data_IF_376062154174
#
_entry.id   IF_376062154174
#
_cell.length_a   1.000
_cell.length_b   1.000
_cell.length_c   1.000
_cell.angle_alpha   90.00
_cell.angle_beta   90.00
_cell.angle_gamma   90.00
#
_symmetry.space_group_name_H-M   'P 1'
#
loop_
_entity.id
_entity.type
_entity.pdbx_description
1 polymer ?
#
# COMPACT_ATOMS: atom_id res chain seq x y z
N UNK A 1 -11.12 -10.81 -10.77
CA UNK A 1 -11.03 -9.78 -10.84
C UNK A 1 -9.82 -9.39 -12.18
N UNK A 2 -10.37 -9.01 -13.26
CA UNK A 2 -9.67 -8.79 -14.57
C UNK A 2 -9.55 -7.14 -13.71
N UNK A 3 -8.28 -6.98 -12.95
CA UNK A 3 -8.12 -5.22 -13.47
C UNK A 3 -7.26 -4.75 -14.89
N UNK A 4 -8.07 -4.17 -15.30
CA UNK A 4 -8.39 -3.61 -16.72
C UNK A 4 -7.18 -2.42 -16.44
N UNK A 5 -6.13 -2.64 -17.48
CA UNK A 5 -4.78 -1.22 -17.34
C UNK A 5 -4.97 -0.16 -16.70
N UNK A 6 -4.70 0.25 -16.63
CA UNK A 6 -4.20 1.48 -16.15
C UNK A 6 -2.85 2.03 -16.84
N UNK A 7 -3.20 2.51 -18.54
CA UNK A 7 -2.16 3.02 -19.09
C UNK A 7 -2.94 4.10 -20.27
N UNK A 8 -3.33 4.42 -19.80
CA UNK A 8 -4.16 5.40 -20.96
C UNK A 8 -3.78 7.12 -20.46
N UNK A 9 -3.38 7.70 -19.53
CA UNK A 9 -3.71 8.75 -19.32
C UNK A 9 -1.48 9.40 -18.79
N UNK A 10 -0.65 9.36 -19.97
CA UNK A 10 0.66 9.49 -19.62
C UNK A 10 1.31 10.27 -20.69
N UNK A 11 0.76 10.34 -21.82
CA UNK A 11 1.99 10.83 -22.77
C UNK A 11 1.78 12.40 -23.26
N UNK A 12 0.76 13.30 -22.30
CA UNK A 12 0.90 14.79 -23.13
C UNK A 12 1.64 15.59 -21.84
N UNK A 13 2.65 14.69 -20.57
CA UNK A 13 2.82 15.45 -19.40
C UNK A 13 4.77 15.37 -19.69
N UNK A 14 5.15 14.30 -20.63
CA UNK A 14 6.57 14.18 -20.66
C UNK A 14 7.30 15.20 -21.16
N UNK A 15 6.79 15.84 -22.41
CA UNK A 15 7.12 16.85 -22.99
C UNK A 15 7.56 17.99 -22.20
N UNK A 16 6.25 18.09 -21.33
CA UNK A 16 7.11 19.69 -20.76
C UNK A 16 8.13 19.26 -19.52
N UNK A 17 8.21 17.87 -18.89
CA UNK A 17 9.45 17.60 -18.09
C UNK A 17 10.36 16.74 -18.47
N UNK A 18 10.81 16.90 -19.48
CA UNK A 18 12.10 16.46 -20.71
C UNK A 18 12.38 15.62 -19.94
N UNK A 19 11.34 14.01 -20.03
CA UNK A 19 11.35 12.54 -19.47
C UNK A 19 11.60 11.97 -21.42
N UNK A 20 12.71 11.04 -21.29
CA UNK A 20 12.84 10.39 -22.31
C UNK A 20 11.52 9.10 -22.02
N UNK A 21 11.13 9.07 -23.50
CA UNK A 21 10.05 7.87 -23.37
C UNK A 21 9.91 6.83 -24.61
N UNK A 22 10.30 5.30 -24.31
CA UNK A 22 11.09 4.73 -25.16
C UNK A 22 9.44 3.85 -25.38
N UNK A 23 8.66 3.84 -26.12
CA UNK A 23 7.54 2.62 -26.24
C UNK A 23 8.23 1.45 -26.95
N UNK A 24 7.68 0.47 -26.46
CA UNK A 24 7.84 -0.70 -27.35
C UNK A 24 7.06 -1.15 -27.97
N UNK A 25 7.70 -1.88 -29.43
CA UNK A 25 7.20 -2.53 -30.30
C UNK A 25 5.71 -2.78 -30.39
N UNK A 26 4.43 -1.98 -31.21
CA UNK A 26 2.73 -2.67 -30.34
C UNK A 26 2.82 -4.12 -30.78
N UNK A 27 2.14 -4.75 -29.40
CA UNK A 27 1.47 -6.24 -29.64
C UNK A 27 2.81 -6.93 -28.75
N UNK A 28 4.19 -6.16 -28.28
CA UNK A 28 5.27 -6.99 -27.94
C UNK A 28 5.15 -6.68 -26.45
N UNK A 29 4.06 -7.41 -25.51
CA UNK A 29 4.62 -7.16 -23.84
C UNK A 29 5.38 -7.50 -23.07
N UNK A 30 6.79 -8.24 -23.67
CA UNK A 30 7.60 -8.49 -23.33
C UNK A 30 8.55 -7.47 -23.23
N UNK A 31 8.51 -6.50 -24.04
CA UNK A 31 9.36 -5.35 -23.58
C UNK A 31 8.51 -4.78 -22.43
N UNK A 32 7.86 -4.77 -22.15
CA UNK A 32 7.34 -4.21 -20.74
C UNK A 32 7.60 -5.56 -20.09
N UNK A 33 8.24 -6.65 -19.90
CA UNK A 33 8.16 -8.25 -18.85
C UNK A 33 8.24 -7.47 -17.51
N UNK A 34 8.82 -6.79 -17.21
CA UNK A 34 9.32 -6.22 -15.74
C UNK A 34 8.35 -5.54 -14.89
N UNK A 35 7.45 -4.76 -15.72
CA UNK A 35 6.18 -4.00 -15.02
C UNK A 35 5.28 -5.61 -15.31
N UNK A 36 4.93 -6.27 -16.51
CA UNK A 36 3.83 -7.68 -16.18
C UNK A 36 4.31 -8.46 -15.27
N UNK A 37 5.55 -8.99 -14.64
CA UNK A 37 6.33 -9.21 -13.86
C UNK A 37 5.96 -8.55 -12.17
N UNK A 38 5.92 -7.25 -12.24
CA UNK A 38 5.95 -6.40 -10.86
C UNK A 38 3.95 -6.94 -10.36
N UNK A 39 3.62 -6.51 -11.65
CA UNK A 39 1.77 -6.42 -11.53
C UNK A 39 1.70 -7.54 -11.51
N UNK A 40 1.76 -8.99 -11.98
CA UNK A 40 1.67 -9.99 -11.36
C UNK A 40 2.14 -10.76 -9.78
N UNK A 41 3.09 -9.95 -9.25
CA UNK A 41 3.59 -10.26 -8.22
C UNK A 41 2.75 -9.47 -7.56
N UNK A 42 2.06 -8.22 -7.27
CA UNK A 42 1.39 -7.61 -6.53
C UNK A 42 -0.04 -7.81 -6.31
N UNK A 43 -0.34 -8.43 -7.90
CA UNK A 43 -1.80 -9.18 -7.55
C UNK A 43 -1.64 -10.88 -6.97
N UNK A 44 -0.66 -10.91 -6.91
CA UNK A 44 -0.25 -12.47 -5.98
C UNK A 44 -0.70 -11.66 -4.31
N UNK A 45 0.14 -10.87 -4.02
CA UNK A 45 0.49 -10.38 -2.87
C UNK A 45 -0.87 -9.99 -1.78
N UNK A 46 -1.15 -9.10 -3.00
CA UNK A 46 -3.15 -8.56 -2.57
C UNK A 46 -3.82 -9.88 -2.27
N UNK A 47 -4.38 -11.22 -3.06
CA UNK A 47 -4.96 -12.15 -3.25
C UNK A 47 -4.42 -12.94 -2.15
N UNK A 48 -3.53 -13.11 -1.40
CA UNK A 48 -2.80 -13.45 -0.21
C UNK A 48 -3.15 -13.12 1.17
N UNK A 49 -2.92 -11.39 0.93
CA UNK A 49 -3.92 -10.60 2.40
C UNK A 49 -5.19 -10.98 2.19
N UNK A 50 -6.20 -10.86 1.28
CA UNK A 50 -7.39 -11.23 1.15
C UNK A 50 -7.59 -12.48 1.58
N UNK A 51 -6.75 -13.56 1.65
CA UNK A 51 -7.28 -14.64 2.20
C UNK A 51 -7.02 -14.65 3.49
N UNK A 52 -5.72 -14.21 4.06
CA UNK A 52 -4.97 -14.13 5.26
C UNK A 52 -6.61 -13.11 6.45
N UNK A 53 -6.73 -12.61 5.43
CA UNK A 53 -7.44 -11.32 6.27
C UNK A 53 -8.94 -11.60 5.72
N UNK A 54 -9.66 -11.89 5.45
CA UNK A 54 -10.82 -12.27 4.79
C UNK A 54 -11.80 -11.12 4.74
N UNK A 55 -11.10 -10.12 3.95
CA UNK A 55 -11.63 -8.72 3.85
C UNK A 55 -11.97 -9.10 2.19
N UNK A 56 -13.14 -8.24 1.93
CA UNK A 56 -13.99 -7.93 0.67
C UNK A 56 -12.85 -7.46 -0.11
N UNK A 57 -12.36 -7.72 -1.53
CA UNK A 57 -11.59 -7.38 -2.56
C UNK A 57 -11.74 -5.93 -3.13
N UNK A 58 -12.99 -5.55 -2.81
CA UNK A 58 -13.16 -4.20 -3.64
C UNK A 58 -12.38 -2.98 -2.72
N UNK A 59 -11.75 -3.27 -1.33
CA UNK A 59 -10.75 -2.62 -0.79
C UNK A 59 -9.29 -2.62 -1.59
N UNK A 60 -9.39 -3.16 -2.27
CA UNK A 60 -7.38 -3.18 -2.63
C UNK A 60 -6.66 -1.97 -2.91
N UNK A 61 -6.93 -0.93 -3.02
CA UNK A 61 -7.03 0.59 -3.34
C UNK A 61 -6.37 0.63 -1.96
N UNK A 62 -7.02 0.16 -0.68
CA UNK A 62 -6.53 0.33 0.77
C UNK A 62 -5.47 0.02 1.15
N UNK A 63 -4.66 -1.04 0.56
CA UNK A 63 -4.13 -1.84 0.57
C UNK A 63 -2.38 -1.87 -0.34
N UNK A 64 -3.29 -1.60 -1.48
CA UNK A 64 -1.93 -1.73 -2.71
C UNK A 64 -0.94 -0.23 -2.30
N UNK A 65 -0.58 0.56 -1.61
CA UNK A 65 0.20 1.38 -1.84
C UNK A 65 1.30 0.51 -0.29
N UNK A 66 0.79 0.21 1.02
CA UNK A 66 1.28 -0.45 1.84
C UNK A 66 2.09 -1.92 1.31
N UNK A 67 1.26 -2.50 0.24
CA UNK A 67 1.59 -3.72 -0.82
C UNK A 67 2.86 -3.48 -1.38
N UNK A 68 3.07 -2.25 -2.14
CA UNK A 68 4.25 -1.52 -2.58
C UNK A 68 5.37 -1.36 -1.71
N UNK A 69 5.10 -0.63 -0.87
CA UNK A 69 6.03 -0.15 0.05
C UNK A 69 6.81 -1.81 0.79
N UNK A 70 5.94 -2.58 0.72
CA UNK A 70 6.35 -3.58 2.04
C UNK A 70 7.77 -4.34 0.15
N UNK A 71 6.79 -4.67 -0.87
CA UNK A 71 7.46 -5.20 -1.77
C UNK A 71 9.08 -4.37 -2.14
N UNK A 72 8.98 -3.14 -1.80
CA UNK A 72 10.42 -2.12 -1.93
C UNK A 72 10.67 -2.13 -0.56
N UNK A 73 10.53 -2.55 0.54
CA UNK A 73 11.56 -2.71 1.85
C UNK A 73 11.78 -4.19 2.16
N UNK A 74 11.02 -4.87 1.22
CA UNK A 74 11.33 -6.35 1.50
C UNK A 74 12.92 -6.77 1.06
N UNK A 75 13.86 -7.40 1.66
CA UNK A 75 15.34 -7.86 1.21
C UNK A 75 14.84 -9.32 0.65
N UNK A 76 15.51 -8.79 -0.64
CA UNK A 76 15.71 -10.43 -1.37
C UNK A 76 16.44 -11.07 -0.96
N UNK A 77 16.70 -12.73 -0.89
CA UNK A 77 17.49 -13.12 -0.47
C UNK A 77 18.92 -13.71 -0.38
N UNK A 78 18.86 -13.16 -1.99
CA UNK A 78 20.35 -13.94 -3.23
C UNK A 78 20.95 -12.41 -2.63
N UNK A 79 20.25 -11.29 -3.05
CA UNK A 79 21.38 -10.05 -2.99
C UNK A 79 21.77 -9.29 -1.49
N UNK A 80 20.97 -9.77 -0.50
CA UNK A 80 20.82 -9.41 0.85
C UNK A 80 20.41 -8.12 0.75
N UNK A 81 20.09 -7.39 -0.30
CA UNK A 81 19.26 -5.75 -0.50
C UNK A 81 17.76 -5.84 -0.54
N UNK A 82 17.41 -5.23 -0.63
CA UNK A 82 15.89 -4.08 -0.75
C UNK A 82 16.09 -3.54 -2.42
N UNK A 83 14.89 -3.42 -2.52
CA UNK A 83 14.67 -1.94 -3.96
C UNK A 83 15.21 -0.66 -3.44
N UNK A 84 14.14 -0.46 -1.73
CA UNK A 84 14.71 0.84 -1.39
C UNK A 84 16.23 1.04 -1.00
N UNK A 85 16.83 0.25 -0.49
CA UNK A 85 18.23 0.14 -0.02
C UNK A 85 19.49 0.30 -1.09
N UNK A 86 18.90 -0.07 -2.35
CA UNK A 86 19.89 0.15 -3.63
C UNK A 86 19.77 1.54 -4.28
N UNK A 87 18.43 1.74 -4.13
CA UNK A 87 17.42 3.08 -4.93
C UNK A 87 18.20 4.28 -4.07
N UNK A 88 18.02 4.30 -2.97
CA UNK A 88 18.18 5.56 -1.62
C UNK A 88 18.96 5.68 -1.37
N UNK A 89 19.95 4.24 -1.08
CA UNK A 89 21.27 4.26 -0.18
C UNK A 89 20.44 4.33 1.06
N UNK A 90 19.62 4.01 1.48
CA UNK A 90 19.32 4.43 3.11
C UNK A 90 18.48 2.78 3.23
N UNK A 91 18.31 2.35 4.53
CA UNK A 91 17.80 1.30 5.42
C UNK A 91 16.58 1.94 5.91
N UNK A 92 15.19 2.13 4.75
CA UNK A 92 13.90 2.02 5.17
C UNK A 92 14.02 1.38 6.92
N UNK A 93 13.84 1.96 7.70
CA UNK A 93 14.03 1.01 9.29
C UNK A 93 12.74 -0.05 9.39
N UNK A 94 12.93 -1.04 10.20
CA UNK A 94 11.81 -1.78 10.36
C UNK A 94 10.57 -0.98 11.07
N UNK A 95 9.61 -1.16 9.94
CA UNK A 95 8.49 -0.68 10.19
C UNK A 95 7.44 -1.72 11.35
N UNK A 96 7.38 -1.34 13.04
CA UNK A 96 6.82 -1.93 13.57
C UNK A 96 5.14 -2.39 13.17
N UNK A 97 4.94 -2.39 11.92
CA UNK A 97 3.10 -2.38 11.74
C UNK A 97 3.10 -3.36 9.96
N UNK A 98 3.51 -4.60 9.60
CA UNK A 98 2.81 -5.10 8.46
C UNK A 98 1.59 -5.24 8.02
N UNK A 99 1.73 -4.69 7.05
CA UNK A 99 0.15 -4.64 5.89
C UNK A 99 -0.91 -5.94 6.13
N UNK A 100 -1.82 -5.40 6.62
CA UNK A 100 -2.56 -6.75 6.80
C UNK A 100 -3.00 -7.57 8.38
N UNK A 101 -2.04 -6.56 9.18
CA UNK A 101 -1.64 -6.73 10.96
C UNK A 101 -2.96 -6.04 11.40
N UNK A 102 -3.78 -7.05 12.29
CA UNK A 102 -4.79 -6.17 13.16
C UNK A 102 -4.10 -5.14 14.28
N UNK A 103 -5.03 -4.23 14.21
CA UNK A 103 -4.87 -3.01 14.46
C UNK A 103 -5.77 -2.39 15.65
N UNK A 104 -5.88 -1.88 16.25
CA UNK A 104 -6.46 -0.86 17.59
C UNK A 104 -6.15 0.62 17.49
N UNK A 105 -7.35 1.66 17.50
CA UNK A 105 -7.51 2.56 17.88
C UNK A 105 -6.77 3.22 19.19
N UNK A 106 -5.80 4.39 19.49
CA UNK A 106 -5.76 5.07 20.83
C UNK A 106 -5.99 6.29 20.69
N UNK A 107 -6.83 6.23 22.00
CA UNK A 107 -7.42 7.17 22.02
C UNK A 107 -6.51 8.75 21.88
N UNK A 108 -6.85 9.83 21.18
CA UNK A 108 -5.66 11.26 21.47
C UNK A 108 -6.32 11.38 23.34
N UNK A 109 -5.41 12.24 23.65
CA UNK A 109 -5.46 13.35 25.07
C UNK A 109 -6.76 13.85 24.98
N UNK A 110 -7.57 13.92 26.09
CA UNK A 110 -9.33 14.48 25.56
C UNK A 110 -8.65 15.90 25.98
N UNK A 111 -9.07 16.45 24.41
CA UNK A 111 -9.34 18.26 23.84
C UNK A 111 -8.87 18.61 22.26
N UNK A 112 -9.45 17.57 21.47
CA UNK A 112 -8.40 18.17 19.87
C UNK A 112 -10.10 17.08 19.24
N UNK A 113 -10.38 17.91 18.31
CA UNK A 113 -12.08 17.81 17.43
C UNK A 113 -12.66 16.70 17.86
N UNK A 114 -14.21 17.36 17.90
CA UNK A 114 -15.30 17.11 17.80
C UNK A 114 -15.65 16.37 16.45
N UNK A 115 -16.29 14.80 16.58
CA UNK A 115 -16.54 14.39 15.37
C UNK A 115 -15.60 12.85 15.33
N UNK A 116 -15.11 12.32 15.85
CA UNK A 116 -14.06 11.24 15.58
C UNK A 116 -14.20 10.37 17.20
N UNK A 117 -14.79 9.93 17.46
CA UNK A 117 -14.59 8.44 18.98
C UNK A 117 -14.40 7.43 17.78
N UNK A 118 -12.96 7.44 18.08
CA UNK A 118 -12.58 5.41 17.60
C UNK A 118 -12.21 4.92 19.25
N UNK A 119 -13.67 4.96 19.76
CA UNK A 119 -13.14 4.10 20.93
C UNK A 119 -13.20 2.51 20.96
N UNK A 120 -11.79 2.33 20.78
CA UNK A 120 -11.98 0.61 20.64
C UNK A 120 -11.88 0.06 19.54
N UNK A 121 -12.00 0.98 18.71
CA UNK A 121 -12.42 0.16 16.44
C UNK A 121 -11.18 -0.91 16.76
N UNK A 122 -11.30 -2.19 15.97
CA UNK A 122 -10.52 -2.67 15.55
C UNK A 122 -10.19 -2.58 14.16
N UNK A 123 -9.28 -2.73 13.59
CA UNK A 123 -9.03 -2.36 11.65
C UNK A 123 -7.48 -3.56 11.65
N UNK A 124 -7.65 -3.20 10.28
CA UNK A 124 -6.45 -3.52 9.52
C UNK A 124 -5.68 -2.89 9.09
N UNK A 125 -4.33 -3.16 9.29
CA UNK A 125 -3.20 -2.03 8.59
C UNK A 125 -2.83 -2.25 7.48
N UNK A 126 -3.24 -0.73 6.57
CA UNK A 126 -3.58 -0.64 4.56
C UNK A 126 -2.22 -0.45 4.55
N UNK A 127 -1.47 0.19 5.36
CA UNK A 127 0.05 0.82 4.52
C UNK A 127 0.26 2.33 5.01
N UNK A 128 1.47 2.57 4.93
CA UNK A 128 1.95 4.07 5.50
C UNK A 128 1.62 4.91 4.09
N UNK A 129 0.74 5.73 4.42
CA UNK A 129 0.79 7.23 3.19
C UNK A 129 1.59 8.32 3.48
N UNK A 130 1.63 8.29 4.27
CA UNK A 130 3.21 9.36 4.80
C UNK A 130 3.31 9.60 6.05
N UNK A 131 3.81 10.43 6.45
CA UNK A 131 4.80 9.93 8.39
C UNK A 131 3.34 11.12 8.70
N UNK A 132 2.26 11.77 8.24
CA UNK A 132 1.22 12.15 8.99
C UNK A 132 -0.12 11.33 9.10
N UNK A 133 0.20 10.18 8.12
CA UNK A 133 -0.96 9.62 7.66
C UNK A 133 -0.82 7.72 7.45
N UNK A 134 -1.84 6.85 8.18
CA UNK A 134 -1.85 5.84 7.85
C UNK A 134 -3.22 5.15 7.30
N UNK A 135 -3.19 4.05 6.42
CA UNK A 135 -4.65 3.33 6.21
C UNK A 135 -4.64 2.49 6.81
N UNK A 136 -5.97 2.90 7.30
CA UNK A 136 -6.49 1.45 8.18
C UNK A 136 -8.12 1.18 7.53
N UNK A 137 -8.19 -0.63 7.28
CA UNK A 137 -9.41 -1.18 7.33
C UNK A 137 -10.07 -1.08 8.29
N UNK A 138 -11.35 -0.50 8.42
CA UNK A 138 -12.05 -0.59 9.71
C UNK A 138 -13.61 -1.36 9.48
N UNK A 139 -14.05 -2.26 10.28
CA UNK A 139 -15.31 -2.64 9.88
C UNK A 139 -16.62 -1.89 10.55
N UNK A 140 -17.55 -1.20 10.55
CA UNK A 140 -18.44 -0.46 10.43
C UNK A 140 -19.72 -0.72 10.38
N UNK A 141 -20.34 -0.61 10.70
CA UNK A 141 -22.36 -0.56 10.33
C UNK A 141 -22.73 -0.65 9.33
N UNK A 142 -22.93 0.37 8.22
CA UNK A 142 -22.45 0.02 6.88
C UNK A 142 -21.71 -0.47 5.85
N UNK A 143 -21.02 -1.19 6.50
CA UNK A 143 -19.95 -2.34 5.90
C UNK A 143 -18.25 -1.52 6.01
N UNK A 144 -17.56 -2.39 5.34
CA UNK A 144 -16.16 -2.12 5.59
C UNK A 144 -15.00 -1.02 4.48
N UNK A 145 -14.88 0.20 5.52
CA UNK A 145 -14.38 1.11 5.43
C UNK A 145 -12.70 1.78 5.31
N UNK A 146 -12.16 2.22 4.92
CA UNK A 146 -10.36 3.02 4.92
C UNK A 146 -10.80 4.24 5.33
N UNK A 147 -10.28 4.47 6.48
CA UNK A 147 -9.99 5.26 7.50
C UNK A 147 -8.42 5.98 7.51
N UNK A 148 -8.39 7.17 7.18
CA UNK A 148 -7.03 7.67 7.47
C UNK A 148 -6.80 8.32 8.95
N UNK A 149 -5.82 8.07 9.72
CA UNK A 149 -5.39 8.23 10.62
C UNK A 149 -3.77 8.65 11.09
N UNK A 150 -3.43 9.39 12.24
CA UNK A 150 -1.80 9.50 12.62
C UNK A 150 -1.49 7.84 13.02
N UNK A 151 -0.31 8.11 12.69
CA UNK A 151 0.28 6.70 13.08
C UNK A 151 0.41 6.44 14.60
N UNK A 152 0.67 7.24 15.18
CA UNK A 152 0.41 7.68 16.97
C UNK A 152 -0.21 7.09 17.69
N UNK A 153 -1.51 7.36 16.70
CA UNK A 153 -3.22 6.78 17.51
C UNK A 153 -3.49 5.29 16.61
N UNK A 154 -2.31 4.84 16.29
CA UNK A 154 -2.55 3.11 15.93
C UNK A 154 -1.26 1.74 16.67
N UNK A 155 -1.85 1.47 17.23
CA UNK A 155 -1.32 0.10 17.93
C UNK A 155 -1.67 -1.27 17.23
N UNK A 156 -0.19 -2.57 17.10
CA UNK A 156 -0.94 -3.81 17.17
C UNK A 156 -1.76 -4.10 18.21
N UNK A 157 -2.56 -4.81 18.09
CA UNK A 157 -3.98 -5.11 18.74
C UNK A 157 -3.37 -7.09 19.27
N UNK A 158 -2.42 -7.01 20.39
CA UNK A 158 -2.17 -8.20 20.78
C UNK A 158 -3.43 -8.90 21.39
#
# INVERSE_FOLDING_TARGET
MRMYGVCLLVVCLHIQEGIEQDFGAPYTPESQGLIEWVNATIKYVLRKLFLSVAIRAYLWLSFLQGVAQQLCETVHSHTGKSPDSVIFLKSPGVSPMTVGDKVRFVDRVPGTQEGFEPRREIGWFGGVLSLKAVSVVVKRKEGWQMVRIHPSQVRLHQ
#
